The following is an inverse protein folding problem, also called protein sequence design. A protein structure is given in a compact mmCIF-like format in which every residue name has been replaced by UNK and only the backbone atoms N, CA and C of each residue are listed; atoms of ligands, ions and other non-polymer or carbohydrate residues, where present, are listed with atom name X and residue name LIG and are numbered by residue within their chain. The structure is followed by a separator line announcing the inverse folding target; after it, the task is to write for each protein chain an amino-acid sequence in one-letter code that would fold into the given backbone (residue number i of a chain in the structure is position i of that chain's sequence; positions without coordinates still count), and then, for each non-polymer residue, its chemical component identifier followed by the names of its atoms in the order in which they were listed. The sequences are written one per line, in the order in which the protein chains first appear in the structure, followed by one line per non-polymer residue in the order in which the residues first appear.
data_IF_189571065247
#
_entry.id   IF_189571065247
#
_cell.length_a   1.000
_cell.length_b   1.000
_cell.length_c   1.000
_cell.angle_alpha   90.00
_cell.angle_beta   90.00
_cell.angle_gamma   90.00
#
_symmetry.space_group_name_H-M   'P 1'
#
loop_
_entity.id
_entity.type
_entity.pdbx_description
1 polymer ?
#
# COMPACT_ATOMS: atom_id res chain seq x y z
N UNK A 1 37.82 1.05 -47.73
CA UNK A 1 37.24 2.53 -47.10
C UNK A 1 36.01 2.61 -47.02
N UNK A 2 35.32 2.72 -46.41
CA UNK A 2 34.09 3.09 -46.81
C UNK A 2 33.40 4.18 -45.65
N UNK A 3 33.05 5.34 -46.38
CA UNK A 3 32.78 6.80 -46.09
C UNK A 3 31.60 6.14 -45.71
N UNK A 4 32.02 6.89 -44.25
CA UNK A 4 30.71 6.80 -43.13
C UNK A 4 30.16 8.28 -43.30
N UNK A 5 28.59 8.34 -43.73
CA UNK A 5 27.98 9.48 -44.19
C UNK A 5 27.50 10.48 -43.25
N UNK A 6 28.13 11.21 -42.89
CA UNK A 6 27.66 12.33 -41.68
C UNK A 6 25.86 12.50 -41.51
N UNK A 7 25.43 11.66 -40.69
CA UNK A 7 23.81 11.97 -40.09
C UNK A 7 24.09 13.24 -39.59
N UNK A 8 24.11 13.92 -40.37
CA UNK A 8 23.35 15.63 -39.34
C UNK A 8 22.23 15.28 -38.51
N UNK A 9 21.85 15.58 -37.55
CA UNK A 9 20.09 15.17 -37.24
C UNK A 9 19.25 16.54 -37.12
N UNK A 10 18.40 16.65 -37.36
CA UNK A 10 17.56 17.25 -37.61
C UNK A 10 17.16 18.61 -36.61
N UNK A 11 17.52 19.62 -36.32
CA UNK A 11 17.70 20.26 -35.25
C UNK A 11 16.58 20.15 -34.32
N UNK A 12 15.35 20.14 -34.83
CA UNK A 12 14.12 20.38 -34.49
C UNK A 12 13.79 18.41 -33.75
N UNK A 13 14.34 17.48 -34.42
CA UNK A 13 14.54 16.32 -33.11
C UNK A 13 15.08 15.99 -32.15
N UNK A 14 16.05 16.62 -32.40
CA UNK A 14 16.81 16.95 -31.20
C UNK A 14 16.41 17.66 -29.72
N UNK A 15 15.63 19.02 -29.94
CA UNK A 15 14.43 19.18 -29.32
C UNK A 15 13.61 19.08 -28.94
N UNK A 16 12.96 18.43 -29.81
CA UNK A 16 11.59 17.71 -29.00
C UNK A 16 11.86 16.47 -28.12
N UNK A 17 13.07 15.88 -28.76
CA UNK A 17 13.44 14.42 -27.68
C UNK A 17 14.47 15.00 -26.40
N UNK A 18 14.46 16.25 -26.26
CA UNK A 18 15.00 16.76 -24.90
C UNK A 18 14.04 17.24 -24.37
N UNK A 19 12.97 17.79 -24.66
CA UNK A 19 11.74 18.37 -24.08
C UNK A 19 10.62 17.01 -23.46
N UNK A 20 10.56 15.71 -24.33
CA UNK A 20 10.14 15.08 -23.73
C UNK A 20 11.43 14.58 -22.42
N UNK A 21 12.13 14.32 -22.34
CA UNK A 21 13.31 13.78 -21.65
C UNK A 21 13.30 14.48 -19.94
N UNK A 22 12.79 16.39 -20.37
CA UNK A 22 13.13 16.95 -19.39
C UNK A 22 11.41 16.76 -18.96
N UNK A 23 10.53 16.70 -19.37
CA UNK A 23 9.48 16.11 -19.06
C UNK A 23 8.81 14.79 -18.31
N UNK A 24 9.93 13.99 -18.48
CA UNK A 24 9.94 12.43 -18.16
C UNK A 24 10.50 12.75 -16.73
N UNK A 25 11.73 13.35 -16.50
CA UNK A 25 12.02 13.58 -15.41
C UNK A 25 11.83 14.75 -14.42
N UNK A 26 10.29 15.37 -14.82
CA UNK A 26 9.39 16.50 -13.95
C UNK A 26 8.86 15.39 -13.74
N UNK A 27 8.04 14.60 -14.24
CA UNK A 27 7.03 13.75 -13.65
C UNK A 27 7.84 12.93 -12.63
N UNK A 28 8.87 11.93 -12.63
CA UNK A 28 9.50 11.18 -11.75
C UNK A 28 9.88 11.89 -10.68
N UNK A 29 10.33 13.52 -10.60
CA UNK A 29 10.44 14.44 -9.62
C UNK A 29 8.93 14.37 -8.52
N UNK A 30 8.00 15.01 -9.66
CA UNK A 30 6.62 15.35 -9.09
C UNK A 30 6.81 13.58 -8.17
N UNK A 31 6.67 12.49 -8.86
CA UNK A 31 6.30 11.18 -8.49
C UNK A 31 6.79 10.72 -7.01
N UNK A 32 8.11 10.95 -7.05
CA UNK A 32 9.16 10.74 -6.02
C UNK A 32 9.17 11.85 -5.14
N UNK A 33 8.02 13.26 -4.81
CA UNK A 33 7.70 14.18 -4.15
C UNK A 33 7.66 12.97 -2.61
N UNK A 34 8.79 13.10 -1.80
CA UNK A 34 8.87 13.15 -0.48
C UNK A 34 7.79 13.41 0.30
N UNK A 35 7.21 13.37 0.78
CA UNK A 35 6.19 14.07 1.79
C UNK A 35 6.47 14.56 2.72
N UNK A 36 6.79 15.56 2.66
CA UNK A 36 7.62 16.53 3.44
C UNK A 36 6.43 16.94 4.67
N UNK A 37 6.08 15.90 5.77
CA UNK A 37 5.40 16.06 6.60
C UNK A 37 5.30 17.89 7.30
N UNK A 38 4.69 18.47 7.22
CA UNK A 38 4.39 20.06 7.51
C UNK A 38 4.76 19.53 8.95
N UNK A 39 6.03 20.67 9.54
CA UNK A 39 6.43 20.45 10.59
C UNK A 39 5.55 20.90 11.97
N UNK A 40 4.83 20.18 12.66
CA UNK A 40 3.72 19.82 13.69
C UNK A 40 4.56 21.08 14.38
N UNK A 41 3.13 21.36 15.54
CA UNK A 41 4.12 22.61 16.34
C UNK A 41 5.18 21.72 17.48
N UNK A 42 6.14 21.74 17.55
CA UNK A 42 6.80 21.05 18.67
C UNK A 42 6.28 22.00 19.87
N UNK A 43 6.23 20.69 20.73
CA UNK A 43 5.28 20.37 22.10
C UNK A 43 6.83 20.42 23.16
N UNK A 44 6.31 21.88 23.97
CA UNK A 44 7.65 22.29 25.44
C UNK A 44 6.77 21.46 26.16
N UNK A 45 7.69 20.72 26.85
CA UNK A 45 7.76 20.33 28.43
C UNK A 45 7.49 20.88 29.43
N UNK A 46 6.83 20.74 30.41
CA UNK A 46 7.02 21.40 31.21
C UNK A 46 8.35 21.23 32.19
N UNK A 47 8.61 22.02 33.34
CA UNK A 47 10.23 21.64 33.73
C UNK A 47 10.11 20.19 34.39
N UNK A 48 8.77 19.63 35.39
CA UNK A 48 8.72 18.49 35.55
C UNK A 48 9.01 17.27 34.86
N UNK A 49 7.97 17.50 33.54
CA UNK A 49 7.98 16.60 32.42
C UNK A 49 9.68 16.58 32.05
N UNK A 50 10.32 17.58 31.71
CA UNK A 50 11.58 17.40 31.56
C UNK A 50 12.33 16.69 32.46
N UNK A 51 12.04 17.23 33.95
CA UNK A 51 12.78 16.02 34.70
C UNK A 51 12.57 14.55 35.01
N UNK A 52 11.27 14.43 34.85
CA UNK A 52 10.98 12.40 34.83
C UNK A 52 11.63 12.10 33.46
N UNK A 53 11.50 12.96 32.83
CA UNK A 53 11.74 11.90 31.37
C UNK A 53 13.44 11.80 31.19
N UNK A 54 14.20 12.68 31.36
CA UNK A 54 15.43 12.60 31.60
C UNK A 54 16.10 11.60 32.71
N UNK A 55 15.67 11.28 34.09
CA UNK A 55 15.41 11.16 35.24
C UNK A 55 15.56 9.68 34.51
N UNK A 56 14.57 8.97 33.86
CA UNK A 56 14.08 7.81 33.57
C UNK A 56 14.66 7.55 31.94
N UNK A 57 15.58 8.68 31.59
CA UNK A 57 16.08 7.81 30.17
C UNK A 57 16.75 6.28 29.42
N UNK A 58 17.26 6.37 30.61
CA UNK A 58 17.94 5.13 30.11
C UNK A 58 16.93 3.88 30.36
N UNK A 59 16.08 4.19 31.11
CA UNK A 59 14.73 2.95 31.46
C UNK A 59 13.82 2.64 30.03
N UNK A 60 13.57 4.03 29.64
CA UNK A 60 12.55 4.49 28.24
C UNK A 60 13.73 3.88 26.98
N UNK A 61 14.87 4.52 27.00
CA UNK A 61 15.38 3.69 25.62
C UNK A 61 15.66 2.19 25.39
N UNK A 62 15.82 1.80 26.69
CA UNK A 62 16.14 0.16 27.10
C UNK A 62 14.76 -0.52 26.83
N UNK A 63 13.53 0.10 26.82
CA UNK A 63 12.55 -0.17 26.36
C UNK A 63 11.89 -0.21 24.95
N UNK A 64 11.96 0.70 24.54
CA UNK A 64 12.21 1.37 22.98
C UNK A 64 12.93 0.14 21.99
N UNK A 65 14.24 0.18 22.55
CA UNK A 65 15.51 -0.69 21.92
C UNK A 65 14.57 -2.26 21.99
N UNK A 66 13.74 -3.04 23.13
CA UNK A 66 13.27 -4.15 22.75
C UNK A 66 11.95 -4.27 21.80
N UNK A 67 11.21 -3.18 21.64
CA UNK A 67 10.46 -2.50 21.02
C UNK A 67 10.56 -2.93 19.83
N UNK A 68 12.01 -1.79 19.64
CA UNK A 68 12.23 -2.05 18.00
C UNK A 68 12.49 -3.19 17.25
N UNK A 69 13.54 -3.99 18.41
CA UNK A 69 14.15 -5.31 17.95
C UNK A 69 12.75 -6.81 18.05
N UNK A 70 11.51 -6.39 18.46
CA UNK A 70 10.22 -6.68 18.38
C UNK A 70 9.82 -6.60 16.62
N UNK A 71 9.42 -5.40 16.98
CA UNK A 71 9.07 -4.69 15.47
C UNK A 71 9.86 -5.28 14.73
N UNK A 72 10.96 -5.38 14.35
CA UNK A 72 11.90 -5.98 13.30
C UNK A 72 11.72 -7.41 12.89
N UNK A 73 11.67 -8.27 13.87
CA UNK A 73 10.75 -9.49 13.81
C UNK A 73 9.41 -9.74 13.27
N UNK A 74 8.34 -9.23 13.78
CA UNK A 74 6.98 -8.86 13.18
C UNK A 74 7.15 -8.51 11.78
N UNK A 75 7.76 -7.24 11.13
CA UNK A 75 7.97 -7.29 9.99
C UNK A 75 8.50 -7.82 8.68
N UNK A 76 9.68 -8.90 9.26
CA UNK A 76 10.21 -10.12 8.54
C UNK A 76 9.02 -11.14 8.07
N UNK A 77 8.41 -11.22 9.77
CA UNK A 77 7.68 -12.55 9.36
C UNK A 77 6.39 -12.25 8.25
N UNK A 78 5.37 -11.20 8.38
CA UNK A 78 4.44 -10.51 7.76
C UNK A 78 5.11 -10.11 6.60
N UNK A 79 6.09 -9.68 6.20
CA UNK A 79 6.56 -9.46 4.94
C UNK A 79 6.74 -10.68 4.19
N UNK A 80 7.22 -12.01 4.37
CA UNK A 80 7.49 -13.37 4.66
C UNK A 80 5.98 -14.31 4.17
N UNK A 81 4.71 -13.42 4.86
CA UNK A 81 3.78 -14.09 5.00
C UNK A 81 3.01 -13.69 3.16
N UNK A 82 2.79 -12.10 3.46
CA UNK A 82 2.60 -11.29 2.54
C UNK A 82 2.86 -11.84 1.24
N UNK A 83 4.32 -12.25 0.91
CA UNK A 83 5.08 -12.46 -0.62
C UNK A 83 4.26 -14.24 -0.64
N UNK A 84 4.11 -14.90 0.55
CA UNK A 84 3.43 -16.50 0.08
C UNK A 84 1.60 -16.27 0.16
N UNK A 85 0.99 -15.65 0.89
CA UNK A 85 -0.51 -15.07 0.38
C UNK A 85 -0.35 -14.68 -1.61
N UNK A 86 0.94 -14.21 -1.98
CA UNK A 86 0.31 -13.60 -3.30
C UNK A 86 1.33 -14.68 -4.44
N UNK A 87 2.16 -15.34 -3.73
CA UNK A 87 3.16 -15.83 -4.84
C UNK A 87 2.23 -18.00 -5.27
N UNK A 88 1.77 -17.92 -3.54
CA UNK A 88 1.08 -19.41 -3.55
C UNK A 88 0.24 -19.15 -3.40
N UNK A 89 -0.77 -18.41 -3.52
CA UNK A 89 -2.10 -18.47 -3.29
C UNK A 89 -2.94 -18.03 -4.24
N UNK A 90 -3.04 -16.33 -4.24
CA UNK A 90 -3.28 -15.34 -5.22
C UNK A 90 -3.06 -15.70 -6.72
N UNK A 91 -1.72 -15.53 -6.96
CA UNK A 91 -1.12 -15.47 -8.40
C UNK A 91 -1.62 -16.87 -8.96
N UNK A 92 -1.29 -17.80 -8.47
CA UNK A 92 -1.72 -19.28 -9.18
C UNK A 92 -3.20 -19.13 -9.30
N UNK A 93 -3.99 -18.66 -8.45
CA UNK A 93 -5.51 -19.27 -8.26
C UNK A 93 -5.85 -18.33 -9.60
N UNK A 94 -5.42 -16.78 -9.80
CA UNK A 94 -6.30 -15.69 -10.61
C UNK A 94 -5.45 -16.24 -11.71
N UNK A 95 -4.61 -16.68 -12.20
CA UNK A 95 -3.88 -17.64 -13.54
C UNK A 95 -4.76 -19.14 -13.44
N UNK A 96 -5.07 -19.80 -12.98
CA UNK A 96 -5.62 -20.65 -13.04
C UNK A 96 -7.25 -20.61 -13.66
N UNK A 97 -7.98 -19.54 -13.44
CA UNK A 97 -9.23 -19.11 -13.52
C UNK A 97 -8.79 -18.67 -15.02
N UNK A 98 -8.26 -17.95 -15.51
CA UNK A 98 -7.78 -17.30 -17.03
C UNK A 98 -7.51 -18.62 -17.83
N UNK A 99 -6.99 -19.34 -17.71
CA UNK A 99 -6.41 -20.82 -18.06
C UNK A 99 -7.60 -21.72 -18.31
N UNK A 100 -8.81 -21.44 -17.78
CA UNK A 100 -9.95 -22.29 -17.64
C UNK A 100 -11.17 -21.34 -18.25
N UNK A 101 -10.58 -20.37 -18.90
CA UNK A 101 -11.23 -19.19 -20.04
C UNK A 101 -12.60 -18.73 -18.66
N UNK A 102 -12.23 -18.57 -17.12
CA UNK A 102 -12.87 -17.60 -16.54
C UNK A 102 -13.03 -16.52 -16.31
N UNK A 103 -13.60 -15.62 -16.29
CA UNK A 103 -13.71 -14.22 -15.57
C UNK A 103 -13.51 -14.34 -14.33
N UNK A 104 -11.82 -13.16 -14.08
CA UNK A 104 -11.80 -13.02 -12.72
C UNK A 104 -12.59 -11.92 -11.83
N UNK A 105 -13.79 -11.59 -12.39
CA UNK A 105 -14.32 -10.56 -11.44
C UNK A 105 -13.57 -9.60 -10.51
N UNK A 106 -13.88 -9.72 -9.49
CA UNK A 106 -12.90 -8.74 -8.91
C UNK A 106 -11.77 -8.63 -8.26
N UNK A 107 -10.96 -10.24 -8.62
CA UNK A 107 -10.11 -10.88 -8.08
C UNK A 107 -9.07 -10.22 -8.68
N UNK A 108 -8.80 -9.36 -10.26
CA UNK A 108 -7.61 -8.59 -10.34
C UNK A 108 -7.22 -7.61 -9.82
N UNK A 109 -8.54 -7.04 -9.53
CA UNK A 109 -8.02 -5.62 -8.63
C UNK A 109 -7.17 -5.73 -7.60
N UNK A 110 -8.35 -7.25 -7.00
CA UNK A 110 -7.90 -7.04 -5.07
C UNK A 110 -6.59 -7.88 -5.28
N UNK A 111 -5.88 -8.78 -5.87
CA UNK A 111 -4.55 -8.69 -6.49
C UNK A 111 -3.48 -7.66 -6.73
N UNK A 112 -4.29 -6.64 -7.20
CA UNK A 112 -3.38 -5.36 -7.91
C UNK A 112 -3.63 -4.87 -6.55
N UNK A 113 -4.05 -4.28 -6.00
CA UNK A 113 -4.28 -3.80 -4.69
C UNK A 113 -3.61 -4.39 -3.31
N UNK A 114 -3.63 -5.54 -2.84
CA UNK A 114 -2.76 -6.54 -2.62
C UNK A 114 -1.01 -6.22 -3.08
N UNK A 115 -0.85 -6.16 -4.05
CA UNK A 115 0.17 -5.71 -4.49
C UNK A 115 1.07 -4.65 -4.15
N UNK A 116 0.15 -3.56 -4.39
CA UNK A 116 0.48 -2.31 -4.38
C UNK A 116 0.43 -1.60 -2.41
N UNK A 117 -0.32 -2.37 -2.01
CA UNK A 117 -0.44 -2.54 -0.56
C UNK A 117 0.89 -3.10 -0.05
N UNK A 118 1.15 -4.05 -0.61
CA UNK A 118 2.51 -4.79 0.01
C UNK A 118 3.72 -3.74 -0.16
N UNK A 119 3.88 -3.38 -1.14
CA UNK A 119 5.07 -2.28 -1.58
C UNK A 119 4.60 -1.25 -0.49
N UNK A 120 3.71 -0.20 -0.39
CA UNK A 120 3.45 0.77 0.84
C UNK A 120 3.99 0.30 1.84
N UNK A 121 3.81 -0.85 2.65
CA UNK A 121 3.79 -1.45 4.06
C UNK A 121 5.35 -2.08 4.11
N UNK A 122 6.68 -2.09 2.91
CA UNK A 122 7.73 -1.72 2.67
C UNK A 122 8.16 -0.46 2.95
N UNK A 123 7.91 0.42 2.33
CA UNK A 123 7.87 1.65 2.16
C UNK A 123 7.84 2.59 3.55
N UNK A 124 6.30 2.38 3.88
CA UNK A 124 5.91 2.83 5.53
C UNK A 124 7.28 2.37 6.60
N UNK A 125 7.38 0.89 6.98
CA UNK A 125 8.39 0.16 7.75
C UNK A 125 9.78 0.72 7.61
N UNK A 126 10.36 1.37 6.42
CA UNK A 126 11.28 1.72 6.21
C UNK A 126 11.23 3.25 7.16
N UNK A 127 10.20 4.04 6.36
CA UNK A 127 10.25 5.42 6.93
C UNK A 127 9.94 5.59 8.65
N UNK A 128 9.46 4.49 9.09
CA UNK A 128 8.97 4.37 10.57
C UNK A 128 10.37 3.82 11.12
N UNK A 129 10.97 3.02 10.83
CA UNK A 129 12.51 2.25 11.36
C UNK A 129 13.61 3.61 10.77
N UNK A 130 13.58 4.43 10.34
CA UNK A 130 14.46 5.50 10.08
C UNK A 130 13.78 6.42 11.73
N UNK A 131 12.45 7.16 11.52
CA UNK A 131 12.23 7.65 12.69
C UNK A 131 12.79 7.34 14.04
N UNK A 132 13.06 5.48 14.26
CA UNK A 132 12.52 4.96 15.13
C UNK A 132 14.33 5.20 15.48
N UNK A 133 15.33 5.16 15.14
CA UNK A 133 16.36 5.39 14.48
C UNK A 133 16.97 6.27 15.38
N UNK A 134 16.36 7.72 14.71
CA UNK A 134 16.54 8.86 14.87
C UNK A 134 15.87 9.31 16.58
N UNK A 135 14.96 8.54 16.92
CA UNK A 135 14.47 8.89 18.28
C UNK A 135 15.24 8.22 19.28
N UNK A 136 16.18 6.86 19.07
CA UNK A 136 17.12 6.47 20.03
C UNK A 136 18.41 7.11 19.40
N UNK A 137 18.98 7.82 18.81
CA UNK A 137 20.20 8.88 18.35
C UNK A 137 20.13 9.94 19.43
N UNK A 138 18.93 10.67 20.07
CA UNK A 138 19.11 11.65 20.41
C UNK A 138 19.17 11.64 22.22
N UNK A 139 19.95 11.94 22.95
CA UNK A 139 20.25 12.17 24.33
C UNK A 139 19.11 12.60 24.86
N UNK A 140 18.08 12.06 25.67
CA UNK A 140 16.74 11.97 26.14
C UNK A 140 17.21 13.09 27.26
N UNK A 141 18.67 12.49 27.99
CA UNK A 141 19.10 13.73 29.40
C UNK A 141 19.29 15.45 28.90
N UNK A 142 19.87 15.46 27.90
CA UNK A 142 20.34 16.67 27.41
C UNK A 142 19.47 17.38 26.64
N UNK A 143 18.57 16.66 25.97
CA UNK A 143 17.56 16.99 25.33
C UNK A 143 16.32 16.77 25.23
N UNK A 144 15.52 16.55 26.38
CA UNK A 144 14.35 16.43 27.02
C UNK A 144 13.16 16.68 25.61
N UNK A 145 13.14 17.63 25.22
CA UNK A 145 11.80 17.79 24.05
C UNK A 145 12.19 17.71 22.76
N UNK A 146 13.46 17.53 22.14
CA UNK A 146 13.48 17.20 21.35
C UNK A 146 13.47 15.51 21.38
N UNK A 147 13.64 14.81 21.99
CA UNK A 147 13.29 13.37 22.11
C UNK A 147 12.07 13.16 22.49
N UNK A 148 11.07 13.99 23.55
CA UNK A 148 9.73 14.00 23.25
C UNK A 148 9.19 13.73 21.67
N UNK A 149 9.45 15.35 21.03
CA UNK A 149 8.95 15.64 19.92
C UNK A 149 9.26 14.43 18.70
N UNK A 150 10.43 13.54 18.99
CA UNK A 150 10.44 12.69 18.15
C UNK A 150 10.00 11.24 18.29
N UNK A 151 9.73 11.18 19.32
CA UNK A 151 8.98 10.25 20.23
C UNK A 151 7.23 9.98 19.75
N UNK A 152 6.74 11.21 19.38
CA UNK A 152 5.08 11.49 18.61
C UNK A 152 5.21 10.68 17.46
N UNK A 153 6.38 11.64 16.60
CA UNK A 153 6.84 11.54 15.72
C UNK A 153 7.26 9.68 15.03
N UNK A 154 7.70 9.46 15.86
CA UNK A 154 7.49 7.37 15.46
C UNK A 154 6.60 6.90 16.19
N UNK A 155 5.65 7.63 17.37
CA UNK A 155 4.27 7.11 17.72
C UNK A 155 2.93 7.13 15.83
N UNK A 156 3.37 8.31 15.64
CA UNK A 156 2.43 8.33 14.46
C UNK A 156 3.03 7.27 13.28
N UNK A 157 3.72 8.04 12.85
CA UNK A 157 4.47 6.97 11.81
C UNK A 157 4.39 5.20 12.43
N UNK A 158 4.32 4.69 13.23
CA UNK A 158 4.24 3.37 13.78
C UNK A 158 2.44 2.89 13.84
N UNK A 159 1.90 3.81 13.68
CA UNK A 159 0.36 4.07 13.74
C UNK A 159 0.40 3.54 12.30
N UNK A 160 0.53 4.65 11.50
CA UNK A 160 0.27 4.70 9.72
C UNK A 160 0.80 3.03 9.48
N UNK A 161 2.19 2.39 9.38
CA UNK A 161 2.37 1.68 9.14
C UNK A 161 1.03 0.36 9.91
N UNK A 162 0.52 0.06 11.35
CA UNK A 162 -0.71 -0.71 11.68
C UNK A 162 -1.63 -0.63 11.07
N UNK A 163 -1.72 0.55 10.37
CA UNK A 163 -3.37 0.78 9.74
C UNK A 163 -3.35 0.33 8.39
N UNK A 164 -1.83 -0.04 7.85
CA UNK A 164 -1.48 -0.34 6.46
C UNK A 164 -1.69 -2.12 6.48
N UNK A 165 -1.16 -2.51 7.93
CA UNK A 165 -1.22 -3.92 7.92
C UNK A 165 -2.98 -4.45 8.17
N UNK A 166 -3.62 -3.48 8.93
CA UNK A 166 -4.99 -4.18 8.85
C UNK A 166 -5.76 -4.02 7.28
N UNK A 167 -5.18 -2.98 6.74
CA UNK A 167 -5.73 -2.98 4.96
C UNK A 167 -5.25 -3.67 4.87
N UNK A 168 -3.80 -4.01 4.71
CA UNK A 168 -3.75 -5.65 3.39
C UNK A 168 -4.30 -6.65 4.08
N UNK A 169 -4.73 -6.99 5.36
CA UNK A 169 -5.54 -8.00 5.96
C UNK A 169 -6.96 -8.13 5.56
N UNK A 170 -7.48 -6.76 5.39
CA UNK A 170 -8.52 -6.69 4.81
C UNK A 170 -8.99 -7.34 3.56
N UNK A 171 -7.49 -6.50 2.56
CA UNK A 171 -7.87 -6.99 1.55
C UNK A 171 -7.83 -8.71 0.77
N UNK A 172 -6.89 -9.68 1.60
CA UNK A 172 -6.92 -10.79 1.73
C UNK A 172 -8.01 -11.11 2.06
N UNK A 173 -9.08 -10.61 3.15
CA UNK A 173 -10.04 -11.09 3.73
C UNK A 173 -11.07 -11.19 2.58
N UNK A 174 -11.12 -10.06 1.95
CA UNK A 174 -12.04 -9.72 0.97
C UNK A 174 -11.76 -10.62 -0.43
N UNK A 175 -10.58 -11.18 -1.00
CA UNK A 175 -10.01 -11.95 -1.94
C UNK A 175 -10.37 -13.17 -1.55
N UNK A 176 -10.31 -14.08 -0.41
CA UNK A 176 -11.25 -14.67 0.18
C UNK A 176 -12.28 -15.25 -0.09
N UNK A 177 -13.08 -13.93 0.66
CA UNK A 177 -14.39 -13.79 0.37
C UNK A 177 -15.26 -14.17 -1.36
N UNK A 178 -14.27 -13.37 -2.33
CA UNK A 178 -14.74 -13.62 -3.31
C UNK A 178 -14.12 -14.66 -3.86
N UNK A 179 -13.66 -15.76 -3.26
CA UNK A 179 -13.29 -16.95 -3.74
C UNK A 179 -14.51 -17.93 -3.13
N UNK A 180 -14.50 -17.49 -2.03
CA UNK A 180 -15.67 -18.51 -1.94
C UNK A 180 -17.38 -18.45 -2.20
N UNK A 181 -17.57 -17.60 -3.10
CA UNK A 181 -18.67 -17.43 -4.03
C UNK A 181 -18.15 -18.09 -4.95
N UNK A 182 -17.12 -18.74 -5.39
CA UNK A 182 -17.13 -19.61 -6.78
C UNK A 182 -17.68 -21.21 -6.34
N UNK A 183 -18.17 -21.09 -6.91
CA UNK A 183 -18.54 -23.07 -7.11
C UNK A 183 -18.01 -23.73 -8.00
N UNK A 184 -16.98 -24.59 -7.64
CA UNK A 184 -16.01 -25.52 -8.46
C UNK A 184 -16.83 -26.84 -8.42
N UNK A 185 -17.70 -27.04 -9.42
CA UNK A 185 -17.91 -27.96 -9.80
C UNK A 185 -17.18 -29.40 -11.30
N UNK A 186 -16.37 -30.04 -10.49
CA UNK A 186 -15.71 -31.17 -11.15
C UNK A 186 -14.54 -30.46 -12.13
N UNK A 187 -14.90 -30.14 -13.01
CA UNK A 187 -14.26 -29.38 -13.85
C UNK A 187 -14.65 -28.31 -14.67
N UNK A 188 -15.60 -27.73 -14.01
CA UNK A 188 -16.29 -25.88 -14.34
C UNK A 188 -16.11 -25.57 -13.36
N UNK A 189 -16.24 -24.37 -13.47
CA UNK A 189 -16.38 -22.97 -12.25
C UNK A 189 -17.11 -22.15 -12.82
N UNK A 190 -17.92 -21.81 -11.66
CA UNK A 190 -18.86 -20.91 -11.61
C UNK A 190 -18.96 -19.67 -10.60
N UNK A 191 -19.34 -18.36 -11.05
CA UNK A 191 -19.57 -17.65 -10.09
C UNK A 191 -20.94 -17.09 -9.43
N UNK A 192 -21.36 -17.98 -8.57
CA UNK A 192 -22.47 -17.72 -8.19
C UNK A 192 -22.85 -16.20 -7.51
N UNK A 193 -23.41 -15.54 -8.78
CA UNK A 193 -23.84 -14.33 -7.68
C UNK A 193 -24.27 -14.20 -6.38
N UNK A 194 -24.15 -13.14 -5.36
CA UNK A 194 -25.03 -12.64 -4.91
C UNK A 194 -26.53 -13.47 -4.89
N UNK A 195 -27.23 -14.03 -4.47
CA UNK A 195 -29.15 -13.55 -4.48
C UNK A 195 -29.29 -11.94 -3.79
N UNK A 196 -29.09 -11.51 -5.22
CA UNK A 196 -30.33 -10.18 -4.89
C UNK A 196 -31.52 -10.73 -4.86
N UNK A 197 -32.67 -10.38 -3.73
CA UNK A 197 -33.16 -10.41 -3.47
C UNK A 197 -34.71 -10.02 -4.30
N UNK A 198 -34.84 -11.49 -5.41
CA UNK A 198 -35.73 -10.98 -6.87
C UNK A 198 -37.28 -10.88 -6.50
N UNK A 199 -37.62 -9.81 -5.11
CA UNK A 199 -38.61 -9.08 -4.66
C UNK A 199 -38.66 -8.00 -4.78
N UNK A 200 -38.13 -7.28 -5.78
CA UNK A 200 -39.06 -6.05 -5.70
C UNK A 200 -38.86 -5.78 -7.30
N UNK A 201 -39.07 -6.48 -8.70
CA UNK A 201 -39.18 -6.17 -10.01
C UNK A 201 -40.32 -6.82 -10.74
N UNK A 202 -41.68 -6.72 -10.13
CA UNK A 202 -42.87 -6.47 -10.75
C UNK A 202 -43.52 -4.96 -10.35
N UNK A 203 -44.07 -4.92 -11.93
CA UNK A 203 -44.21 -3.26 -12.15
C UNK A 203 -43.15 -2.57 -12.78
N UNK A 204 -43.11 -3.36 -13.74
CA UNK A 204 -42.90 -1.59 -15.50
C UNK A 204 -43.91 -2.56 -16.62
N UNK A 205 -44.77 -2.32 -16.86
CA UNK A 205 -45.80 -2.60 -17.95
C UNK A 205 -44.75 -2.24 -19.37
N UNK A 206 -44.72 -3.09 -20.15
CA UNK A 206 -44.32 -2.56 -21.69
C UNK A 206 -45.38 -2.75 -22.81
N UNK A 207 -45.24 -1.29 -23.16
CA UNK A 207 -46.73 -1.21 -24.16
C UNK A 207 -45.85 -1.22 -25.35
N UNK A 208 -46.95 -1.66 -26.41
CA UNK A 208 -46.97 -1.99 -27.96
C UNK A 208 -46.15 -3.24 -28.45
N UNK A 209 -47.19 -4.08 -28.74
CA UNK A 209 -47.57 -4.00 -30.36
C UNK A 209 -49.17 -4.66 -30.25
N UNK A 210 -49.57 -4.18 -31.43
CA UNK A 210 -51.38 -4.36 -31.38
C UNK A 210 -51.24 -5.78 -32.37
N UNK A 211 -52.91 -6.04 -32.87
CA UNK A 211 -53.49 -6.07 -33.95
C UNK A 211 -53.83 -8.43 -33.55
N UNK A 212 -55.42 -8.25 -34.18
CA UNK A 212 -55.39 -9.42 -34.70
C UNK A 212 -56.37 -10.53 -33.57
N UNK A 213 -57.62 -11.27 -33.43
CA UNK A 213 -58.72 -10.95 -34.44
C UNK A 213 -60.36 -11.62 -33.98
N UNK A 214 -61.25 -10.98 -33.93
CA UNK A 214 -62.63 -11.98 -34.06
C UNK A 214 -63.37 -11.93 -32.86
#
# INVERSE_FOLDING_TARGET
MKEIKNFKPKESKVTDLFLILVAFLLVFILFNSVRVSADAPKIKLTDDQRGELSMNCSSIKSSLKKLQVSDAKIRSLLGANYQTILNSYITPFNLRLVKNNQNLGDLSDLQSSFVLQKNDFSSLYIAYSQQFENLLSIDCQKNPDDFYNQLIVTRESRKELNQKVEDLTKTAEKYLAEIKKIEIDGENIRFTPEKTDATKASSITNPANQVEGR
#
